data_IF_812314532469
#
_entry.id   IF_812314532469
#
_cell.length_a   1.000
_cell.length_b   1.000
_cell.length_c   1.000
_cell.angle_alpha   90.00
_cell.angle_beta   90.00
_cell.angle_gamma   90.00
#
_symmetry.space_group_name_H-M   'P 1'
#
loop_
_entity.id
_entity.type
_entity.pdbx_description
1 polymer ?
2 non-polymer ?
3 non-polymer ?
4 water ?
#
# COMPACT_ATOMS: atom_id res chain seq x y z
N UNK A 72 -6.13 -11.70 16.29
CA UNK A 72 -7.29 -11.19 15.48
C UNK A 72 -7.28 -11.86 14.11
N UNK A 73 -6.13 -12.41 13.70
CA UNK A 73 -6.01 -13.11 12.39
C UNK A 73 -6.35 -12.10 11.28
N UNK A 74 -5.89 -10.85 11.43
CA UNK A 74 -6.13 -9.81 10.39
C UNK A 74 -4.82 -9.17 9.94
N UNK A 75 -4.74 -8.84 8.65
CA UNK A 75 -3.63 -8.07 8.05
C UNK A 75 -4.25 -6.78 7.52
N UNK A 76 -3.53 -5.68 7.62
CA UNK A 76 -4.06 -4.40 7.11
C UNK A 76 -3.04 -3.78 6.17
N UNK A 77 -3.55 -3.07 5.17
CA UNK A 77 -2.76 -2.28 4.22
C UNK A 77 -3.21 -0.84 4.39
N UNK A 78 -2.29 0.03 4.74
CA UNK A 78 -2.62 1.47 4.86
C UNK A 78 -1.81 2.20 3.78
N UNK A 79 -2.45 3.09 3.05
CA UNK A 79 -1.79 3.92 2.00
C UNK A 79 -2.00 5.37 2.40
N UNK A 80 -0.94 6.17 2.33
CA UNK A 80 -1.03 7.60 2.66
C UNK A 80 -0.34 8.43 1.58
N UNK A 81 -0.81 9.64 1.42
CA UNK A 81 -0.12 10.55 0.49
C UNK A 81 1.12 11.09 1.20
N UNK A 82 2.17 11.34 0.43
CA UNK A 82 3.36 12.04 0.93
C UNK A 82 3.14 13.52 0.57
N UNK A 83 3.05 14.39 1.57
CA UNK A 83 2.63 15.79 1.29
C UNK A 83 3.48 16.74 2.09
N UNK A 84 4.79 16.84 1.75
CA UNK A 84 5.73 17.68 2.50
C UNK A 84 5.36 19.17 2.45
N UNK A 85 4.62 19.59 1.42
CA UNK A 85 4.26 21.02 1.27
C UNK A 85 2.86 21.29 1.86
N UNK A 86 2.21 20.25 2.43
CA UNK A 86 0.86 20.36 3.05
C UNK A 86 -0.13 20.91 2.03
N UNK A 87 -0.01 20.49 0.76
CA UNK A 87 -0.94 20.97 -0.30
C UNK A 87 -2.36 20.50 0.00
N UNK A 88 -2.52 19.39 0.73
CA UNK A 88 -3.90 18.93 1.03
C UNK A 88 -4.63 19.94 1.93
N UNK A 89 -3.88 20.83 2.58
CA UNK A 89 -4.51 21.82 3.49
C UNK A 89 -5.11 23.00 2.71
N UNK A 90 -4.83 23.12 1.40
CA UNK A 90 -5.40 24.27 0.65
C UNK A 90 -5.99 23.84 -0.70
N UNK A 91 -5.83 22.58 -1.08
CA UNK A 91 -6.34 22.11 -2.40
C UNK A 91 -7.86 22.26 -2.43
N UNK A 92 -8.39 22.62 -3.60
CA UNK A 92 -9.85 22.80 -3.83
C UNK A 92 -10.54 21.43 -3.86
N UNK A 93 -11.73 21.37 -3.26
CA UNK A 93 -12.60 20.16 -3.23
C UNK A 93 -12.88 19.68 -4.66
N UNK A 94 -12.94 20.64 -5.60
CA UNK A 94 -13.27 20.34 -7.02
C UNK A 94 -12.15 19.51 -7.65
N UNK A 95 -10.95 19.58 -7.08
CA UNK A 95 -9.76 18.85 -7.59
C UNK A 95 -9.47 17.62 -6.72
N UNK A 96 -9.54 17.77 -5.40
CA UNK A 96 -9.19 16.64 -4.49
C UNK A 96 -10.22 15.50 -4.56
N UNK A 97 -11.53 15.82 -4.61
CA UNK A 97 -12.59 14.76 -4.63
C UNK A 97 -12.35 13.80 -5.79
N UNK A 98 -12.27 14.26 -7.06
CA UNK A 98 -12.02 13.37 -8.19
C UNK A 98 -10.67 12.62 -8.10
N UNK A 99 -9.67 13.29 -7.54
CA UNK A 99 -8.34 12.66 -7.40
C UNK A 99 -8.42 11.47 -6.43
N UNK A 100 -9.08 11.66 -5.29
CA UNK A 100 -9.21 10.57 -4.29
C UNK A 100 -9.98 9.43 -4.94
N UNK A 101 -11.05 9.74 -5.69
CA UNK A 101 -11.84 8.67 -6.35
C UNK A 101 -10.99 7.92 -7.37
N UNK A 102 -10.12 8.63 -8.09
CA UNK A 102 -9.30 7.93 -9.10
C UNK A 102 -8.31 6.99 -8.40
N UNK A 103 -7.72 7.45 -7.30
CA UNK A 103 -6.82 6.57 -6.48
C UNK A 103 -7.62 5.34 -6.02
N UNK A 104 -8.85 5.58 -5.54
CA UNK A 104 -9.67 4.43 -5.08
C UNK A 104 -9.98 3.49 -6.25
N UNK A 105 -10.28 4.02 -7.44
CA UNK A 105 -10.58 3.15 -8.60
C UNK A 105 -9.36 2.28 -8.92
N UNK A 106 -8.17 2.89 -8.94
CA UNK A 106 -6.94 2.10 -9.20
C UNK A 106 -6.76 1.05 -8.12
N UNK A 107 -7.03 1.42 -6.85
CA UNK A 107 -6.88 0.43 -5.76
C UNK A 107 -7.90 -0.71 -5.94
N UNK A 108 -9.13 -0.39 -6.34
CA UNK A 108 -10.18 -1.42 -6.58
C UNK A 108 -9.74 -2.35 -7.72
N UNK A 109 -9.13 -1.79 -8.76
CA UNK A 109 -8.67 -2.63 -9.90
C UNK A 109 -7.55 -3.54 -9.42
N UNK A 110 -6.66 -3.04 -8.55
CA UNK A 110 -5.57 -3.86 -7.97
C UNK A 110 -6.18 -4.99 -7.13
N UNK A 111 -7.12 -4.65 -6.25
CA UNK A 111 -7.79 -5.69 -5.41
C UNK A 111 -8.36 -6.77 -6.33
N UNK A 112 -9.10 -6.37 -7.36
CA UNK A 112 -9.75 -7.35 -8.27
C UNK A 112 -8.74 -8.30 -8.91
N UNK A 113 -7.66 -7.79 -9.50
CA UNK A 113 -6.74 -8.69 -10.24
C UNK A 113 -5.80 -9.44 -9.29
N UNK A 114 -5.43 -8.85 -8.15
CA UNK A 114 -4.56 -9.56 -7.18
C UNK A 114 -5.35 -10.69 -6.51
N UNK A 115 -6.60 -10.42 -6.09
CA UNK A 115 -7.39 -11.52 -5.47
C UNK A 115 -7.60 -12.63 -6.50
N UNK A 116 -7.92 -12.27 -7.75
CA UNK A 116 -8.14 -13.26 -8.84
C UNK A 116 -6.90 -14.15 -8.95
N UNK A 117 -5.72 -13.55 -8.97
CA UNK A 117 -4.46 -14.32 -9.09
C UNK A 117 -4.33 -15.35 -7.97
N UNK A 118 -4.75 -14.99 -6.75
CA UNK A 118 -4.61 -15.89 -5.57
C UNK A 118 -5.90 -16.68 -5.27
N UNK A 119 -6.80 -16.80 -6.23
CA UNK A 119 -8.04 -17.62 -6.10
C UNK A 119 -8.96 -17.08 -5.00
N UNK A 120 -8.92 -15.77 -4.77
CA UNK A 120 -9.80 -15.09 -3.78
C UNK A 120 -10.77 -14.17 -4.54
N UNK A 121 -11.77 -13.65 -3.84
CA UNK A 121 -12.76 -12.71 -4.42
C UNK A 121 -12.36 -11.30 -3.97
N UNK A 122 -12.69 -10.28 -4.77
CA UNK A 122 -12.39 -8.88 -4.38
C UNK A 122 -13.00 -8.60 -2.99
N UNK A 123 -14.18 -9.16 -2.71
CA UNK A 123 -14.90 -8.91 -1.42
C UNK A 123 -14.19 -9.60 -0.24
N UNK A 124 -13.17 -10.42 -0.50
CA UNK A 124 -12.39 -11.06 0.61
C UNK A 124 -11.48 -10.00 1.23
N UNK A 125 -11.26 -8.89 0.53
CA UNK A 125 -10.49 -7.74 1.09
C UNK A 125 -11.51 -6.69 1.52
N UNK A 126 -11.50 -6.35 2.81
CA UNK A 126 -12.42 -5.33 3.37
C UNK A 126 -11.91 -3.93 3.01
N UNK A 127 -12.81 -3.09 2.56
CA UNK A 127 -12.45 -1.67 2.31
C UNK A 127 -12.82 -0.95 3.60
N UNK A 128 -11.83 -0.72 4.45
CA UNK A 128 -12.10 -0.09 5.77
C UNK A 128 -12.34 1.41 5.58
N UNK A 129 -11.42 2.07 4.92
CA UNK A 129 -11.54 3.52 4.61
C UNK A 129 -11.26 3.70 3.13
N UNK A 130 -12.18 4.34 2.41
CA UNK A 130 -11.90 4.69 1.00
C UNK A 130 -10.87 5.82 0.98
N UNK A 131 -10.24 6.05 -0.18
CA UNK A 131 -9.28 7.18 -0.28
C UNK A 131 -9.88 8.51 0.13
N UNK A 132 -9.16 9.20 1.02
CA UNK A 132 -9.47 10.55 1.54
C UNK A 132 -8.13 11.25 1.81
N UNK A 133 -8.14 12.48 2.34
CA UNK A 133 -6.86 13.19 2.50
C UNK A 133 -5.89 12.43 3.41
N UNK A 134 -6.42 11.71 4.40
CA UNK A 134 -5.55 10.98 5.37
C UNK A 134 -5.22 9.57 4.88
N UNK A 135 -5.62 9.20 3.66
CA UNK A 135 -5.20 7.90 3.09
C UNK A 135 -6.33 6.93 2.78
N UNK A 136 -6.00 5.64 2.86
CA UNK A 136 -6.93 4.55 2.56
C UNK A 136 -6.48 3.33 3.38
N UNK A 137 -7.44 2.52 3.80
CA UNK A 137 -7.10 1.30 4.57
C UNK A 137 -7.91 0.10 4.04
N UNK A 138 -7.21 -1.02 3.86
CA UNK A 138 -7.80 -2.31 3.48
C UNK A 138 -7.44 -3.32 4.56
N UNK A 139 -8.23 -4.39 4.65
CA UNK A 139 -7.91 -5.46 5.61
C UNK A 139 -8.29 -6.81 5.00
N UNK A 140 -7.65 -7.86 5.48
CA UNK A 140 -7.94 -9.24 4.99
C UNK A 140 -7.72 -10.18 6.16
N UNK A 141 -8.57 -11.20 6.25
CA UNK A 141 -8.42 -12.24 7.30
C UNK A 141 -7.30 -13.20 6.91
N UNK A 142 -6.41 -13.55 7.85
CA UNK A 142 -5.30 -14.51 7.61
C UNK A 142 -5.85 -15.94 7.41
N UNK A 143 -7.14 -16.15 7.65
CA UNK A 143 -7.76 -17.48 7.43
C UNK A 143 -7.76 -17.77 5.93
N UNK A 144 -7.72 -16.74 5.09
CA UNK A 144 -7.68 -16.94 3.61
C UNK A 144 -6.28 -17.37 3.19
N UNK A 145 -6.13 -18.46 2.42
CA UNK A 145 -4.81 -18.82 1.91
C UNK A 145 -4.25 -17.68 1.03
N UNK A 146 -2.94 -17.45 1.13
CA UNK A 146 -2.23 -16.43 0.33
C UNK A 146 -2.60 -15.01 0.77
N UNK A 147 -3.21 -14.83 1.95
CA UNK A 147 -3.62 -13.49 2.41
C UNK A 147 -2.46 -12.49 2.40
N UNK A 148 -1.31 -12.91 2.96
CA UNK A 148 -0.12 -12.03 3.07
C UNK A 148 0.41 -11.70 1.67
N UNK A 149 0.57 -12.71 0.82
CA UNK A 149 1.11 -12.46 -0.53
C UNK A 149 0.13 -11.57 -1.30
N UNK A 150 -1.17 -11.83 -1.14
CA UNK A 150 -2.20 -11.08 -1.90
C UNK A 150 -2.22 -9.61 -1.48
N UNK A 151 -2.28 -9.33 -0.17
CA UNK A 151 -2.35 -7.91 0.26
C UNK A 151 -1.05 -7.17 -0.08
N UNK A 152 0.12 -7.82 0.06
CA UNK A 152 1.38 -7.12 -0.33
C UNK A 152 1.36 -6.79 -1.82
N UNK A 153 0.81 -7.69 -2.64
CA UNK A 153 0.79 -7.48 -4.08
C UNK A 153 -0.17 -6.33 -4.41
N UNK A 154 -1.28 -6.26 -3.67
CA UNK A 154 -2.23 -5.18 -3.88
C UNK A 154 -1.49 -3.85 -3.66
N UNK A 155 -0.67 -3.78 -2.59
CA UNK A 155 0.06 -2.55 -2.28
C UNK A 155 1.12 -2.27 -3.34
N UNK A 156 1.80 -3.33 -3.79
CA UNK A 156 2.87 -3.17 -4.80
C UNK A 156 2.28 -2.63 -6.10
N UNK A 157 1.23 -3.29 -6.59
CA UNK A 157 0.56 -2.85 -7.86
C UNK A 157 0.02 -1.45 -7.68
N UNK A 158 -0.65 -1.17 -6.55
CA UNK A 158 -1.19 0.20 -6.37
C UNK A 158 -0.05 1.23 -6.44
N UNK A 159 1.08 0.95 -5.79
CA UNK A 159 2.23 1.89 -5.77
C UNK A 159 2.73 2.11 -7.21
N UNK A 160 2.71 1.07 -8.05
CA UNK A 160 3.17 1.24 -9.45
C UNK A 160 2.16 2.14 -10.20
N UNK A 161 0.86 1.94 -9.99
CA UNK A 161 -0.19 2.76 -10.64
C UNK A 161 -0.11 4.21 -10.15
N UNK A 162 0.08 4.39 -8.86
CA UNK A 162 0.17 5.71 -8.21
C UNK A 162 1.34 6.51 -8.82
N UNK A 163 2.47 5.84 -9.07
CA UNK A 163 3.67 6.50 -9.62
C UNK A 163 3.38 6.95 -11.07
N UNK A 164 2.65 6.12 -11.83
CA UNK A 164 2.28 6.48 -13.23
C UNK A 164 1.34 7.71 -13.18
N UNK A 165 0.34 7.68 -12.30
CA UNK A 165 -0.65 8.79 -12.20
C UNK A 165 0.07 10.08 -11.79
N UNK A 166 0.95 9.97 -10.80
CA UNK A 166 1.63 11.19 -10.30
C UNK A 166 2.47 11.82 -11.42
N UNK A 167 3.24 10.99 -12.12
CA UNK A 167 4.12 11.51 -13.20
C UNK A 167 3.26 12.18 -14.29
N UNK A 168 2.16 11.55 -14.68
CA UNK A 168 1.24 12.06 -15.72
C UNK A 168 0.61 13.38 -15.29
N UNK A 169 0.06 13.44 -14.07
CA UNK A 169 -0.59 14.69 -13.62
C UNK A 169 0.42 15.83 -13.49
N UNK A 170 1.61 15.57 -12.96
CA UNK A 170 2.66 16.62 -12.81
C UNK A 170 3.01 17.18 -14.19
N UNK A 171 3.09 16.30 -15.20
CA UNK A 171 3.41 16.75 -16.59
C UNK A 171 2.30 17.69 -17.05
N UNK A 172 1.06 17.42 -16.66
CA UNK A 172 -0.15 18.20 -17.07
C UNK A 172 -0.40 19.37 -16.10
N UNK A 173 0.51 19.59 -15.15
CA UNK A 173 0.41 20.70 -14.16
C UNK A 173 -0.92 20.56 -13.38
N UNK A 174 -1.26 19.32 -13.04
CA UNK A 174 -2.50 19.02 -12.27
C UNK A 174 -2.11 18.60 -10.87
N UNK A 175 -3.02 18.77 -9.90
CA UNK A 175 -2.72 18.35 -8.52
C UNK A 175 -2.58 16.83 -8.45
N UNK A 176 -1.52 16.37 -7.80
CA UNK A 176 -1.29 14.94 -7.54
C UNK A 176 -0.23 14.82 -6.46
N UNK A 177 -0.27 13.72 -5.71
CA UNK A 177 0.75 13.49 -4.65
C UNK A 177 1.25 12.05 -4.77
N UNK A 178 2.48 11.84 -4.37
CA UNK A 178 3.05 10.48 -4.32
C UNK A 178 2.44 9.76 -3.11
N UNK A 179 2.46 8.44 -3.12
CA UNK A 179 1.91 7.67 -1.99
C UNK A 179 3.00 6.79 -1.37
N UNK A 180 2.70 6.29 -0.18
CA UNK A 180 3.58 5.38 0.60
C UNK A 180 2.64 4.37 1.25
N UNK A 181 3.14 3.17 1.56
CA UNK A 181 2.18 2.19 2.10
C UNK A 181 2.85 1.24 3.08
N UNK A 182 2.03 0.62 3.91
CA UNK A 182 2.53 -0.35 4.89
C UNK A 182 1.53 -1.49 5.00
N UNK A 183 2.05 -2.69 5.19
CA UNK A 183 1.22 -3.89 5.45
C UNK A 183 1.61 -4.40 6.84
N UNK A 184 0.64 -4.55 7.74
CA UNK A 184 1.02 -5.01 9.09
C UNK A 184 0.02 -6.00 9.68
N UNK A 185 0.56 -6.84 10.55
CA UNK A 185 -0.26 -7.67 11.45
C UNK A 185 -0.30 -6.89 12.77
N UNK A 186 -1.10 -7.35 13.73
CA UNK A 186 -1.13 -6.71 15.05
C UNK A 186 0.30 -6.74 15.63
N UNK A 187 0.64 -5.75 16.45
CA UNK A 187 1.98 -5.68 17.10
C UNK A 187 1.81 -6.00 18.59
N UNK A 188 2.29 -7.18 18.99
CA UNK A 188 2.15 -7.66 20.39
C UNK A 188 2.78 -6.70 21.40
N UNK A 189 4.02 -6.23 21.17
CA UNK A 189 4.72 -5.34 22.15
C UNK A 189 4.00 -4.02 22.35
N UNK A 190 3.32 -3.55 21.31
CA UNK A 190 2.64 -2.27 21.33
C UNK A 190 1.16 -2.44 21.72
N UNK A 191 0.67 -3.70 21.74
CA UNK A 191 -0.72 -3.99 22.08
C UNK A 191 -1.67 -3.21 21.16
N UNK A 192 -1.34 -3.13 19.86
CA UNK A 192 -2.23 -2.45 18.88
C UNK A 192 -2.62 -3.46 17.80
N UNK A 193 -3.76 -3.21 17.16
CA UNK A 193 -4.25 -4.11 16.08
C UNK A 193 -3.58 -3.79 14.75
N UNK A 194 -3.91 -4.59 13.74
CA UNK A 194 -3.25 -4.46 12.42
C UNK A 194 -3.52 -3.11 11.76
N UNK A 195 -4.76 -2.65 11.78
CA UNK A 195 -5.15 -1.37 11.15
C UNK A 195 -4.34 -0.22 11.75
N UNK A 196 -4.31 -0.16 13.08
CA UNK A 196 -3.54 0.92 13.74
C UNK A 196 -2.04 0.78 13.41
N UNK A 197 -1.51 -0.44 13.39
CA UNK A 197 -0.07 -0.65 13.12
C UNK A 197 0.25 -0.17 11.70
N UNK A 198 -0.58 -0.53 10.71
CA UNK A 198 -0.31 -0.13 9.31
C UNK A 198 -0.35 1.41 9.16
N UNK A 199 -1.29 2.07 9.82
CA UNK A 199 -1.42 3.56 9.83
C UNK A 199 -0.17 4.17 10.50
N UNK A 200 0.24 3.63 11.65
CA UNK A 200 1.43 4.19 12.33
C UNK A 200 2.70 3.95 11.51
N UNK A 201 2.83 2.80 10.86
CA UNK A 201 4.08 2.56 10.09
C UNK A 201 4.11 3.45 8.84
N UNK A 202 2.98 3.53 8.12
CA UNK A 202 2.99 4.31 6.86
C UNK A 202 3.26 5.80 7.12
N UNK A 203 2.90 6.32 8.29
CA UNK A 203 3.06 7.77 8.58
C UNK A 203 4.56 8.14 8.61
N UNK A 204 5.44 7.17 8.84
CA UNK A 204 6.89 7.49 8.94
C UNK A 204 7.64 7.25 7.63
N UNK A 205 6.93 6.86 6.57
CA UNK A 205 7.61 6.60 5.28
C UNK A 205 7.70 7.87 4.43
N UNK A 206 8.58 7.82 3.43
CA UNK A 206 8.74 8.93 2.46
C UNK A 206 8.13 8.50 1.12
N UNK A 207 8.25 9.35 0.11
CA UNK A 207 7.61 9.12 -1.21
C UNK A 207 7.97 7.75 -1.79
N UNK A 208 6.94 7.03 -2.27
CA UNK A 208 7.02 5.75 -3.01
C UNK A 208 7.52 4.59 -2.14
N UNK A 209 7.71 4.80 -0.84
CA UNK A 209 8.25 3.72 0.02
C UNK A 209 7.14 2.77 0.46
N UNK A 210 7.56 1.54 0.73
CA UNK A 210 6.65 0.47 1.22
C UNK A 210 7.34 -0.28 2.36
N UNK A 211 6.60 -0.57 3.41
CA UNK A 211 7.20 -1.29 4.55
C UNK A 211 6.21 -2.31 5.08
N UNK A 212 6.69 -3.18 5.97
CA UNK A 212 5.77 -4.16 6.57
C UNK A 212 6.22 -4.51 7.99
N UNK A 213 5.26 -5.01 8.74
CA UNK A 213 5.49 -5.61 10.07
C UNK A 213 4.68 -6.91 10.05
N UNK A 214 5.38 -8.04 10.12
CA UNK A 214 4.70 -9.36 10.08
C UNK A 214 5.26 -10.26 11.16
N UNK A 215 4.43 -11.18 11.66
CA UNK A 215 4.93 -12.16 12.68
C UNK A 215 5.94 -13.09 11.98
N UNK A 216 6.67 -13.88 12.76
CA UNK A 216 7.74 -14.78 12.22
C UNK A 216 7.19 -15.70 11.13
N UNK A 217 6.05 -16.34 11.37
CA UNK A 217 5.47 -17.26 10.36
C UNK A 217 5.26 -16.53 9.03
N UNK A 218 4.56 -15.40 9.07
CA UNK A 218 4.23 -14.59 7.86
C UNK A 218 5.50 -14.14 7.15
N UNK A 219 6.55 -13.74 7.89
CA UNK A 219 7.82 -13.32 7.23
C UNK A 219 8.35 -14.46 6.36
N UNK A 220 8.39 -15.69 6.88
CA UNK A 220 8.92 -16.84 6.09
C UNK A 220 8.18 -16.97 4.76
N UNK A 221 6.86 -16.79 4.77
CA UNK A 221 6.00 -16.93 3.56
C UNK A 221 6.30 -15.87 2.49
N UNK A 222 7.03 -14.78 2.82
CA UNK A 222 7.26 -13.73 1.78
C UNK A 222 8.72 -13.26 1.72
N UNK A 223 9.60 -13.69 2.62
CA UNK A 223 11.01 -13.17 2.54
C UNK A 223 11.70 -13.68 1.26
N UNK A 224 11.14 -14.70 0.60
CA UNK A 224 11.73 -15.23 -0.66
C UNK A 224 11.18 -14.41 -1.85
N UNK A 225 10.06 -13.70 -1.64
CA UNK A 225 9.40 -12.88 -2.69
C UNK A 225 9.87 -11.43 -2.62
N UNK A 226 10.05 -10.91 -1.41
CA UNK A 226 10.46 -9.50 -1.19
C UNK A 226 11.83 -9.43 -0.53
N UNK A 227 12.59 -8.39 -0.87
CA UNK A 227 13.93 -8.10 -0.29
C UNK A 227 13.69 -7.09 0.83
N UNK A 228 13.89 -7.50 2.07
CA UNK A 228 13.60 -6.64 3.24
C UNK A 228 14.88 -6.12 3.89
N UNK A 229 14.84 -4.86 4.32
CA UNK A 229 15.97 -4.23 5.06
C UNK A 229 15.40 -3.52 6.29
N UNK A 230 16.26 -3.23 7.26
CA UNK A 230 15.81 -2.50 8.47
C UNK A 230 15.42 -1.08 8.09
N UNK A 231 14.51 -0.49 8.88
CA UNK A 231 14.05 0.87 8.67
C UNK A 231 15.21 1.84 8.92
N UNK A 232 15.30 2.97 8.19
CA UNK A 232 16.40 3.92 8.34
C UNK A 232 16.23 4.89 9.52
N UNK A 233 17.29 5.07 10.33
CA UNK A 233 17.28 5.99 11.51
C UNK A 233 15.94 5.88 12.23
N UNK A 234 15.51 4.67 12.66
CA UNK A 234 14.23 4.50 13.32
C UNK A 234 14.14 5.43 14.55
N UNK A 235 12.99 6.09 14.76
CA UNK A 235 12.85 7.07 15.87
C UNK A 235 11.75 6.64 16.84
N UNK A 236 11.05 5.55 16.56
CA UNK A 236 9.93 5.12 17.44
C UNK A 236 9.82 3.60 17.39
N UNK A 237 9.02 3.04 18.30
CA UNK A 237 8.89 1.54 18.42
C UNK A 237 8.36 0.94 17.13
N UNK A 238 7.39 1.58 16.48
CA UNK A 238 6.85 1.01 15.24
C UNK A 238 7.93 0.90 14.17
N UNK A 239 8.75 1.94 14.00
CA UNK A 239 9.78 1.89 12.97
C UNK A 239 10.94 0.98 13.43
N UNK A 240 11.12 0.80 14.73
CA UNK A 240 12.22 -0.11 15.18
C UNK A 240 11.83 -1.58 14.91
N UNK A 241 10.55 -1.86 14.73
CA UNK A 241 10.03 -3.24 14.50
C UNK A 241 9.83 -3.56 13.01
N UNK A 242 9.68 -2.54 12.18
CA UNK A 242 9.30 -2.82 10.77
C UNK A 242 10.50 -3.10 9.85
N UNK A 243 10.18 -3.55 8.63
CA UNK A 243 11.17 -3.74 7.54
C UNK A 243 10.73 -2.94 6.34
N UNK A 244 11.70 -2.26 5.72
CA UNK A 244 11.45 -1.56 4.48
C UNK A 244 11.52 -2.60 3.36
N UNK A 245 10.59 -2.50 2.40
CA UNK A 245 10.62 -3.38 1.24
C UNK A 245 11.58 -2.72 0.26
N UNK A 246 12.71 -3.36 0.00
CA UNK A 246 13.79 -2.80 -0.85
C UNK A 246 13.62 -3.28 -2.30
N UNK A 247 12.83 -4.34 -2.50
CA UNK A 247 12.67 -4.91 -3.85
C UNK A 247 11.96 -6.26 -3.80
N UNK A 248 11.80 -6.87 -4.98
CA UNK A 248 11.13 -8.17 -5.02
C UNK A 248 11.88 -9.09 -5.98
N UNK A 249 11.63 -10.40 -5.86
CA UNK A 249 12.28 -11.40 -6.71
C UNK A 249 11.72 -11.29 -8.13
N UNK A 250 12.28 -12.08 -9.04
CA UNK A 250 11.91 -12.06 -10.47
C UNK A 250 10.43 -12.41 -10.68
N UNK A 251 9.95 -13.50 -10.08
CA UNK A 251 8.53 -13.94 -10.25
C UNK A 251 7.58 -12.84 -9.79
N UNK A 252 7.90 -12.26 -8.63
CA UNK A 252 7.10 -11.19 -7.99
C UNK A 252 7.03 -9.94 -8.87
N UNK A 253 8.19 -9.49 -9.36
CA UNK A 253 8.28 -8.26 -10.19
C UNK A 253 7.47 -8.45 -11.49
N UNK A 254 7.60 -9.61 -12.12
CA UNK A 254 6.90 -9.91 -13.40
C UNK A 254 5.39 -9.83 -13.17
N UNK A 255 4.91 -10.48 -12.10
CA UNK A 255 3.45 -10.49 -11.78
C UNK A 255 2.96 -9.06 -11.54
N UNK A 256 3.66 -8.28 -10.71
CA UNK A 256 3.22 -6.90 -10.42
C UNK A 256 3.13 -6.07 -11.70
N UNK A 257 4.17 -6.16 -12.54
CA UNK A 257 4.21 -5.38 -13.81
C UNK A 257 3.07 -5.82 -14.73
N UNK A 258 2.84 -7.13 -14.84
CA UNK A 258 1.77 -7.68 -15.72
C UNK A 258 0.41 -7.17 -15.24
N UNK A 259 0.16 -7.17 -13.94
CA UNK A 259 -1.14 -6.65 -13.41
C UNK A 259 -1.22 -5.15 -13.72
N UNK A 260 -0.17 -4.38 -13.43
CA UNK A 260 -0.20 -2.93 -13.74
C UNK A 260 -0.54 -2.74 -15.22
N UNK A 261 0.10 -3.50 -16.10
CA UNK A 261 -0.12 -3.36 -17.57
C UNK A 261 -1.58 -3.66 -17.91
N UNK A 262 -2.14 -4.74 -17.34
CA UNK A 262 -3.55 -5.10 -17.61
C UNK A 262 -4.48 -3.97 -17.16
N UNK A 263 -4.20 -3.37 -16.00
CA UNK A 263 -5.06 -2.27 -15.49
C UNK A 263 -4.93 -1.03 -16.39
N UNK A 264 -3.73 -0.70 -16.84
CA UNK A 264 -3.53 0.54 -17.65
C UNK A 264 -3.98 0.34 -19.09
N UNK A 265 -3.55 -0.77 -19.72
CA UNK A 265 -3.88 -1.04 -21.10
C UNK A 265 -5.25 -1.72 -21.17
N UNK A 266 -6.27 -0.94 -21.55
CA UNK A 266 -7.63 -1.44 -21.66
C UNK A 266 -8.32 -1.46 -20.30
X LIG B 1 -13.16 7.65 5.31
X LIG B 1 -14.43 7.02 5.35
X LIG B 1 -13.28 9.14 5.29
X LIG B 1 -13.95 9.60 6.46
X LIG B 1 -13.15 9.57 7.64
X LIG B 1 -13.73 8.60 8.63
X LIG B 1 -15.15 8.58 8.58
X LIG C 1 5.47 2.98 -11.85
X LIG C 1 4.90 1.94 -12.62
X LIG C 1 6.78 2.63 -11.25
X LIG C 1 6.97 3.14 -9.94
#
# INVERSE_FOLDING_TARGET
SNARAIARPTRSEYLARINEENRLKHEIQELTQALALEKQNTVTLVAQAQQQAKAKPIVRSQPEKSLESTDQNTLALNIQFYDPKQLLSSVNQSVSVPYFKLCQLFLNKSIELCTKHYHLKATDIDVVDEFHAEGATLAISTSHPHAVECLLMVGTVFQLLSDVLYKRYREDKRFALQTRSAVCNAVEAMQIDAKEAAQRLAQHLHAKESALYLDNEQLKAIQDSYQLVAMPNPSNVMTRHAFMINGMNAECAELAQNIRTEILMGKKSIPQNDSPSSAAS
PEG C1 O1 C2 O2 C3 C4 O4
EDO C1 O1 C2 O2
#
